data_IF_700516229455
#
_entry.id   IF_700516229455
#
_cell.length_a   1.000
_cell.length_b   1.000
_cell.length_c   1.000
_cell.angle_alpha   90.00
_cell.angle_beta   90.00
_cell.angle_gamma   90.00
#
_symmetry.space_group_name_H-M   'P 1'
#
loop_
_entity.id
_entity.type
_entity.pdbx_description
1 polymer ?
#
# COMPACT_ATOMS: atom_id res chain seq x y z
N UNK A 1 2.90 2.77 29.61
CA UNK A 1 2.91 1.92 30.92
C UNK A 1 1.44 1.99 31.65
N UNK A 2 1.10 2.98 31.59
CA UNK A 2 -0.40 3.37 32.46
C UNK A 2 -1.56 2.49 31.40
N UNK A 3 -2.16 2.44 30.13
CA UNK A 3 -2.30 1.92 28.85
C UNK A 3 -2.48 0.21 29.12
N UNK A 4 -1.08 -0.34 29.36
CA UNK A 4 -0.76 -1.43 29.22
C UNK A 4 -1.44 -2.17 30.73
N UNK A 5 -1.69 -1.72 31.67
CA UNK A 5 -2.46 -1.95 33.23
C UNK A 5 -3.47 -1.71 32.70
N UNK A 6 -4.37 -0.96 31.98
CA UNK A 6 -5.64 -1.02 32.05
C UNK A 6 -5.92 -1.53 30.97
N UNK A 7 -5.52 -2.35 29.96
CA UNK A 7 -6.06 -3.15 29.08
C UNK A 7 -5.91 -4.71 29.69
N UNK A 8 -4.81 -4.33 30.12
CA UNK A 8 -4.92 -6.02 31.38
C UNK A 8 -5.79 -6.16 32.41
N UNK A 9 -5.61 -4.98 33.10
CA UNK A 9 -7.48 -5.55 33.75
C UNK A 9 -8.30 -5.62 33.26
N UNK A 10 -8.84 -4.68 31.99
CA UNK A 10 -9.99 -5.56 31.13
C UNK A 10 -9.56 -6.85 30.55
N UNK A 11 -8.96 -7.25 30.14
CA UNK A 11 -8.70 -8.88 29.98
C UNK A 11 -9.03 -9.71 30.86
N UNK A 12 -8.60 -9.40 32.49
CA UNK A 12 -9.05 -9.99 33.05
C UNK A 12 -10.57 -10.33 33.80
N UNK A 13 -11.17 -9.07 33.52
CA UNK A 13 -12.76 -8.96 33.57
C UNK A 13 -13.37 -9.42 32.66
N UNK A 14 -12.63 -9.35 31.58
CA UNK A 14 -13.62 -10.46 30.21
C UNK A 14 -13.13 -11.98 29.90
N UNK A 15 -12.28 -11.87 31.16
CA UNK A 15 -11.94 -13.65 31.23
C UNK A 15 -13.03 -14.26 32.19
N UNK A 16 -13.15 -14.11 33.28
CA UNK A 16 -14.02 -13.88 34.35
C UNK A 16 -15.64 -14.34 33.76
N UNK A 17 -15.84 -13.14 32.77
CA UNK A 17 -17.47 -12.81 32.18
C UNK A 17 -17.95 -13.99 31.43
N UNK A 18 -16.30 -15.01 30.51
CA UNK A 18 -16.71 -15.79 30.10
C UNK A 18 -16.89 -16.97 30.62
N UNK A 19 -16.12 -17.26 31.59
CA UNK A 19 -16.17 -18.28 32.82
C UNK A 19 -17.51 -18.31 33.07
N UNK A 20 -18.15 -17.13 33.77
CA UNK A 20 -19.95 -17.07 34.49
C UNK A 20 -20.79 -17.62 33.14
N UNK A 21 -20.22 -17.04 32.13
CA UNK A 21 -21.42 -17.55 30.88
C UNK A 21 -20.83 -19.17 30.47
N UNK A 22 -20.11 -19.87 31.22
CA UNK A 22 -19.94 -21.12 31.16
C UNK A 22 -18.90 -21.43 30.22
N UNK A 23 -18.20 -20.50 29.77
CA UNK A 23 -16.75 -20.83 28.97
C UNK A 23 -15.89 -21.68 29.51
N UNK A 24 -14.97 -22.48 29.08
CA UNK A 24 -13.70 -23.25 29.71
C UNK A 24 -12.69 -22.49 29.70
N UNK A 25 -12.56 -22.72 31.21
CA UNK A 25 -10.98 -21.60 31.72
C UNK A 25 -9.88 -20.95 30.34
N UNK A 26 -10.13 -22.61 29.74
CA UNK A 26 -8.62 -22.71 28.99
C UNK A 26 -9.32 -21.56 27.79
N UNK A 27 -9.95 -21.62 27.33
CA UNK A 27 -10.82 -21.17 26.28
C UNK A 27 -10.95 -19.50 26.77
N UNK A 28 -11.57 -19.05 27.36
CA UNK A 28 -11.92 -18.19 27.97
C UNK A 28 -10.54 -17.05 28.34
N UNK A 29 -9.43 -17.61 28.78
CA UNK A 29 -8.00 -16.79 28.86
C UNK A 29 -7.70 -17.06 27.22
N UNK A 30 -7.50 -17.67 26.57
CA UNK A 30 -7.12 -17.40 25.20
C UNK A 30 -8.07 -16.37 24.11
N UNK A 31 -9.13 -16.43 24.17
CA UNK A 31 -10.02 -15.84 23.59
C UNK A 31 -9.89 -14.04 24.32
N UNK A 32 -9.92 -14.04 25.50
CA UNK A 32 -9.09 -13.30 26.46
C UNK A 32 -8.25 -12.13 25.55
N UNK A 33 -6.82 -13.65 26.25
CA UNK A 33 -5.85 -12.81 25.90
C UNK A 33 -5.89 -12.20 24.33
N UNK A 34 -6.26 -13.07 22.86
CA UNK A 34 -6.59 -12.69 21.78
C UNK A 34 -7.11 -11.20 21.70
N UNK A 35 -8.05 -11.18 22.20
CA UNK A 35 -8.87 -9.79 21.88
C UNK A 35 -8.48 -8.49 22.73
N UNK A 36 -7.55 -8.53 23.78
CA UNK A 36 -6.57 -7.94 24.39
C UNK A 36 -5.24 -7.66 23.80
N UNK A 37 -5.05 -8.45 22.50
CA UNK A 37 -3.56 -8.18 22.71
C UNK A 37 -3.77 -7.20 21.14
N UNK A 38 -3.50 -6.27 21.29
CA UNK A 38 -3.46 -5.22 20.24
C UNK A 38 -3.32 -5.60 19.01
N UNK A 39 -4.47 -5.21 18.18
CA UNK A 39 -4.91 -5.45 16.40
C UNK A 39 -3.63 -4.61 15.71
N UNK A 40 -2.44 -4.43 16.28
CA UNK A 40 -1.13 -4.66 15.11
C UNK A 40 -0.87 -4.73 13.84
N UNK A 41 -1.70 -6.55 13.91
CA UNK A 41 -1.72 -7.04 12.79
C UNK A 41 -3.02 -6.84 12.04
N UNK A 42 -4.25 -5.91 12.64
CA UNK A 42 -4.88 -4.97 11.28
C UNK A 42 -3.41 -3.86 10.94
N UNK A 43 -2.25 -4.19 10.37
CA UNK A 43 -1.76 -3.25 9.55
C UNK A 43 -2.09 -2.58 9.11
N UNK A 44 -2.36 -1.45 8.88
CA UNK A 44 -2.63 -0.80 8.09
C UNK A 44 -1.53 -1.12 6.94
N UNK A 45 -1.84 -1.61 6.03
CA UNK A 45 -0.77 -2.33 4.70
C UNK A 45 -0.56 -1.08 4.15
N UNK A 46 -1.41 0.20 4.15
CA UNK A 46 -1.17 1.80 3.66
C UNK A 46 -0.55 2.60 4.93
N UNK A 47 0.54 1.80 5.54
CA UNK A 47 1.27 2.89 6.17
C UNK A 47 2.13 3.41 5.07
N UNK A 48 1.39 4.42 4.30
CA UNK A 48 2.25 4.91 3.35
C UNK A 48 3.52 5.47 3.96
N UNK A 49 4.50 4.52 2.88
CA UNK A 49 6.07 4.97 3.11
C UNK A 49 6.35 6.25 3.23
N UNK A 50 6.65 6.52 4.08
CA UNK A 50 6.77 8.20 3.85
C UNK A 50 7.63 8.44 2.48
N UNK A 51 6.91 9.43 1.04
CA UNK A 51 7.51 9.08 0.29
C UNK A 51 8.62 10.10 -0.07
N UNK A 52 9.98 9.59 -0.14
CA UNK A 52 11.32 10.19 -0.11
C UNK A 52 10.86 11.03 -0.93
N UNK A 53 11.28 12.11 -0.24
CA UNK A 53 10.89 13.81 -1.03
C UNK A 53 12.23 13.83 -2.20
N UNK A 54 11.23 13.68 -3.16
CA UNK A 54 11.96 13.64 -4.70
C UNK A 54 12.99 15.17 -4.64
N UNK A 55 13.62 14.60 -5.17
CA UNK A 55 14.81 16.22 -5.34
C UNK A 55 13.77 16.79 -6.29
N UNK A 56 13.77 18.45 -6.12
CA UNK A 56 12.67 18.97 -7.03
C UNK A 56 12.96 18.84 -8.55
N UNK A 57 14.02 18.97 -9.01
CA UNK A 57 14.46 18.61 -10.77
C UNK A 57 14.07 17.82 -10.95
N UNK A 58 13.84 16.58 -10.34
CA UNK A 58 13.44 15.13 -10.62
C UNK A 58 11.91 15.07 -10.67
N UNK A 59 11.57 16.01 -10.72
CA UNK A 59 9.95 16.01 -10.32
C UNK A 59 9.74 16.27 -11.87
N UNK A 60 10.28 17.62 -12.09
CA UNK A 60 10.33 18.51 -13.26
C UNK A 60 10.82 17.42 -14.63
N UNK A 61 11.67 16.44 -14.42
CA UNK A 61 12.18 15.53 -15.34
C UNK A 61 11.33 14.39 -15.57
N UNK A 62 10.40 14.08 -14.21
CA UNK A 62 9.77 12.96 -14.50
C UNK A 62 8.16 13.19 -15.33
N UNK A 63 7.92 14.49 -14.75
CA UNK A 63 6.56 15.03 -15.93
C UNK A 63 6.68 15.23 -17.06
N UNK A 64 8.02 15.60 -17.48
CA UNK A 64 8.29 15.65 -19.12
C UNK A 64 8.39 14.11 -19.58
N UNK A 65 8.72 13.43 -18.89
CA UNK A 65 9.13 12.00 -19.67
C UNK A 65 7.51 11.14 -19.42
N UNK A 66 6.69 11.39 -18.62
CA UNK A 66 5.44 10.72 -18.68
C UNK A 66 4.57 11.62 -19.67
N UNK A 67 4.35 12.73 -19.77
CA UNK A 67 3.59 13.01 -21.01
C UNK A 67 4.49 12.70 -22.23
N UNK A 68 5.71 12.44 -22.73
CA UNK A 68 6.48 11.85 -23.34
C UNK A 68 6.11 10.37 -23.76
N UNK A 69 6.09 9.88 -22.87
CA UNK A 69 5.78 8.14 -22.64
C UNK A 69 3.61 8.53 -23.21
N UNK A 70 2.83 9.76 -22.87
CA UNK A 70 1.81 9.32 -23.54
C UNK A 70 1.62 9.69 -25.06
N UNK A 71 1.78 10.56 -25.38
CA UNK A 71 2.42 10.81 -27.19
C UNK A 71 3.03 9.63 -27.65
N UNK A 72 4.41 9.25 -27.32
CA UNK A 72 4.79 7.90 -28.13
C UNK A 72 3.72 6.46 -28.02
N UNK A 73 2.80 6.77 -27.05
CA UNK A 73 1.66 5.61 -26.65
C UNK A 73 0.77 6.28 -27.85
N UNK A 74 0.18 7.06 -27.87
CA UNK A 74 -0.72 8.04 -28.61
C UNK A 74 -0.19 7.45 -30.67
N UNK A 75 0.70 7.75 -30.79
CA UNK A 75 1.10 7.35 -32.01
C UNK A 75 1.48 6.18 -32.36
N UNK A 76 2.12 5.14 -31.37
CA UNK A 76 2.33 3.71 -31.86
C UNK A 76 1.39 2.69 -31.30
N UNK A 77 0.31 3.09 -30.43
CA UNK A 77 -0.40 2.68 -30.08
C UNK A 77 -1.78 2.04 -30.67
N UNK A 78 -3.21 1.65 -30.70
CA UNK A 78 -4.19 1.47 -31.25
C UNK A 78 -4.69 1.78 -29.95
N UNK A 79 -6.28 2.10 -30.35
CA UNK A 79 -7.24 2.75 -29.77
C UNK A 79 -7.91 1.70 -28.86
N UNK A 80 -7.36 -0.05 -29.02
CA UNK A 80 -7.69 -0.86 -27.95
C UNK A 80 -6.21 -1.25 -26.97
N UNK A 81 -5.53 -0.63 -26.99
CA UNK A 81 -3.99 -0.20 -26.63
C UNK A 81 -2.82 -1.12 -26.78
N UNK A 82 -3.28 -1.77 -27.92
CA UNK A 82 -2.14 -2.68 -28.75
C UNK A 82 -1.14 -1.99 -29.80
N UNK A 83 -0.20 -2.67 -29.73
CA UNK A 83 1.43 -1.76 -30.42
C UNK A 83 0.62 -1.93 -31.61
N UNK A 84 0.79 -0.76 -32.66
CA UNK A 84 0.98 -0.96 -34.48
C UNK A 84 1.73 -2.17 -34.91
N UNK A 85 1.20 -2.78 -35.88
CA UNK A 85 2.23 -3.56 -36.53
C UNK A 85 3.66 -3.26 -36.87
N UNK A 86 4.34 -4.24 -36.58
CA UNK A 86 6.12 -4.04 -36.26
C UNK A 86 6.50 -2.95 -35.40
N UNK A 87 5.96 -2.79 -34.22
CA UNK A 87 6.17 -1.98 -33.59
C UNK A 87 6.54 -2.82 -32.11
N UNK A 88 7.51 -2.04 -31.56
CA UNK A 88 8.06 -2.56 -30.00
C UNK A 88 7.87 -2.06 -29.24
N UNK A 89 7.65 -2.12 -27.67
CA UNK A 89 8.06 -2.05 -26.83
C UNK A 89 9.79 -0.79 -26.40
N UNK A 90 10.79 -1.51 -27.41
CA UNK A 90 11.39 -0.90 -27.48
C UNK A 90 11.58 0.72 -28.09
N UNK A 91 10.74 0.61 -29.42
CA UNK A 91 10.47 1.53 -30.17
C UNK A 91 9.03 2.77 -29.53
N UNK A 92 8.77 2.40 -28.74
CA UNK A 92 8.03 3.38 -27.68
C UNK A 92 9.05 4.24 -27.01
N UNK A 93 9.80 3.31 -26.04
CA UNK A 93 10.59 4.04 -25.04
C UNK A 93 11.98 4.81 -25.85
N UNK A 94 12.43 4.54 -27.14
CA UNK A 94 12.88 5.49 -28.26
C UNK A 94 12.39 6.21 -28.81
N UNK A 95 11.59 6.67 -29.12
CA UNK A 95 10.66 7.80 -29.12
C UNK A 95 10.26 8.81 -28.33
N UNK A 96 9.35 7.89 -26.96
CA UNK A 96 9.84 8.73 -25.40
C UNK A 96 10.72 9.73 -25.27
N UNK A 97 12.17 8.72 -25.39
CA UNK A 97 13.19 8.99 -25.05
C UNK A 97 13.60 10.88 -25.98
N UNK A 98 13.22 10.97 -27.17
CA UNK A 98 13.05 11.87 -28.14
C UNK A 98 12.44 12.63 -27.76
N UNK A 99 11.42 12.47 -27.52
CA UNK A 99 10.33 13.64 -27.37
C UNK A 99 10.94 14.36 -26.30
N UNK A 100 10.89 13.49 -25.33
CA UNK A 100 11.31 14.13 -24.06
C UNK A 100 12.50 15.12 -23.66
N UNK A 101 13.39 15.17 -24.81
CA UNK A 101 14.70 16.43 -24.85
C UNK A 101 14.18 17.32 -25.76
N UNK A 102 13.08 17.23 -26.39
CA UNK A 102 12.44 18.32 -26.84
C UNK A 102 11.22 19.15 -26.05
N UNK A 103 10.97 18.55 -25.45
CA UNK A 103 9.83 19.05 -24.18
C UNK A 103 10.81 19.70 -22.82
#
# INVERSE_FOLDING_TARGET
MAETTIASALCGVMEQALIEKGVDPTLAKALSQRACQPALEAAPSVAKKAARKTRRGAKAANRKLSEAFKEANRRLRKKNGELRSGKTQADVARLAQRLRRKM
#
